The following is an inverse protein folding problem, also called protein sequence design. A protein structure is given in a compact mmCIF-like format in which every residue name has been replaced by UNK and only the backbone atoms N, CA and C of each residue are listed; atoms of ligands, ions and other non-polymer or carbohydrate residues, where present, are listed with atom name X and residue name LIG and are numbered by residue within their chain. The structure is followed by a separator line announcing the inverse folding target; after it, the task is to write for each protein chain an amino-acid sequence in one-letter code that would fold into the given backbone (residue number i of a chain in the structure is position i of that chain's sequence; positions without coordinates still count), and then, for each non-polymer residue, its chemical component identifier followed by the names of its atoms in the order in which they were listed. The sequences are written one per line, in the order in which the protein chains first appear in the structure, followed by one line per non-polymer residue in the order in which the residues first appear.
data_IF_119304796628
#
_entry.id   IF_119304796628
#
_cell.length_a   1.000
_cell.length_b   1.000
_cell.length_c   1.000
_cell.angle_alpha   90.00
_cell.angle_beta   90.00
_cell.angle_gamma   90.00
#
_symmetry.space_group_name_H-M   'P 1'
#
loop_
_entity.id
_entity.type
_entity.pdbx_description
1 polymer ?
#
# COMPACT_ATOMS: atom_id res chain seq x y z
N UNK A 1 -19.02 -12.06 0.97
CA UNK A 1 -17.76 -12.27 0.95
C UNK A 1 -17.19 -11.27 1.67
N UNK A 2 -15.82 -11.82 2.77
CA UNK A 2 -15.80 -10.59 4.30
C UNK A 2 -15.37 -9.69 4.03
N UNK A 3 -15.25 -8.15 4.54
CA UNK A 3 -14.55 -7.56 4.30
C UNK A 3 -12.58 -7.71 4.42
N UNK A 4 -12.47 -8.92 5.20
CA UNK A 4 -11.38 -9.26 5.54
C UNK A 4 -10.34 -10.10 3.90
N UNK A 5 -11.12 -10.51 3.21
CA UNK A 5 -10.78 -11.12 1.65
C UNK A 5 -10.80 -9.72 1.20
N UNK A 6 -11.50 -9.14 1.27
CA UNK A 6 -10.98 -7.76 0.41
C UNK A 6 -9.72 -6.93 0.70
N UNK A 7 -9.49 -6.93 2.22
CA UNK A 7 -8.29 -6.12 2.73
C UNK A 7 -7.47 -7.23 2.24
N UNK A 8 -7.22 -8.44 2.37
CA UNK A 8 -6.04 -9.15 1.68
C UNK A 8 -5.95 -9.06 0.26
N UNK A 9 -6.47 -9.32 -0.47
CA UNK A 9 -6.87 -8.93 -1.88
C UNK A 9 -5.94 -7.49 -2.31
N UNK A 10 -6.29 -6.29 -1.55
CA UNK A 10 -5.90 -4.97 -1.57
C UNK A 10 -4.32 -4.92 -1.33
N UNK A 11 -3.84 -5.53 0.24
CA UNK A 11 -3.17 -5.51 0.57
C UNK A 11 -1.81 -6.12 -0.36
N UNK A 12 -2.31 -7.04 -1.33
CA UNK A 12 -1.57 -8.25 -1.87
C UNK A 12 -1.09 -7.26 -3.27
N UNK A 13 -2.43 -6.78 -4.16
CA UNK A 13 -2.03 -5.38 -5.10
C UNK A 13 -1.14 -4.80 -4.39
N UNK A 14 -0.94 -4.47 -3.29
CA UNK A 14 -0.21 -3.39 -2.64
C UNK A 14 1.34 -3.09 -2.77
N UNK A 15 1.23 -4.57 -2.53
CA UNK A 15 3.13 -5.28 -2.21
C UNK A 15 3.33 -5.36 -3.63
N UNK A 16 2.45 -5.71 -4.28
CA UNK A 16 2.71 -5.90 -6.23
C UNK A 16 3.32 -4.65 -6.56
N UNK A 17 2.73 -3.42 -5.95
CA UNK A 17 3.32 -2.26 -6.90
C UNK A 17 4.11 -1.63 -6.18
N UNK A 18 4.59 -1.84 -4.86
CA UNK A 18 6.34 -1.67 -4.38
C UNK A 18 7.20 -2.37 -4.43
N UNK A 19 6.45 -3.61 -5.21
CA UNK A 19 7.75 -4.30 -5.93
C UNK A 19 8.62 -4.61 -7.15
N UNK A 20 7.42 -4.00 -7.40
CA UNK A 20 7.76 -3.03 -9.47
C UNK A 20 8.05 -1.47 -9.19
N UNK A 21 8.59 -0.94 -7.96
CA UNK A 21 8.85 0.11 -7.95
C UNK A 21 7.80 1.36 -7.79
N UNK A 22 6.66 1.25 -8.16
CA UNK A 22 5.40 1.56 -8.62
C UNK A 22 4.69 2.21 -6.97
N UNK A 23 5.40 3.02 -6.15
CA UNK A 23 5.46 3.39 -4.92
C UNK A 23 4.07 4.31 -4.38
N UNK A 24 4.20 4.93 -6.03
CA UNK A 24 2.92 6.50 -5.88
C UNK A 24 1.55 5.51 -5.77
N UNK A 25 1.25 4.02 -7.02
CA UNK A 25 0.32 3.53 -7.15
C UNK A 25 -0.23 2.97 -5.60
N UNK A 26 1.23 2.50 -4.95
CA UNK A 26 1.19 1.36 -4.11
C UNK A 26 0.55 3.05 -2.72
N UNK A 27 1.14 3.45 -2.56
CA UNK A 27 0.27 4.47 -1.56
C UNK A 27 -1.22 4.76 -1.72
N UNK A 28 -1.39 5.20 -2.98
CA UNK A 28 -3.40 5.07 -3.09
C UNK A 28 -3.98 3.66 -2.90
N UNK A 29 -3.29 2.43 -3.09
CA UNK A 29 -4.29 0.97 -2.44
C UNK A 29 -4.10 1.04 -1.62
N UNK A 30 -2.39 1.64 -0.45
CA UNK A 30 -2.65 0.97 0.70
C UNK A 30 -4.10 2.04 1.71
N UNK A 31 -4.13 3.29 0.87
CA UNK A 31 -5.29 3.88 1.73
C UNK A 31 -6.48 3.55 1.12
N UNK A 32 -7.00 3.15 -0.21
CA UNK A 32 -7.89 2.21 -0.39
C UNK A 32 -8.21 1.04 0.79
N UNK A 33 -7.40 -0.32 1.33
CA UNK A 33 -7.11 -1.19 2.21
C UNK A 33 -7.11 -0.13 3.42
N UNK A 34 -6.92 0.63 3.94
CA UNK A 34 -7.18 1.35 4.95
C UNK A 34 -8.61 1.59 5.64
N UNK A 35 -9.68 1.77 4.06
CA UNK A 35 -10.99 2.51 4.52
C UNK A 35 -11.41 1.12 4.87
N UNK A 36 -11.51 0.09 4.82
CA UNK A 36 -11.86 -1.05 5.22
C UNK A 36 -11.26 -2.28 5.80
N UNK A 37 -9.76 -1.89 6.24
CA UNK A 37 -9.03 -2.75 7.39
C UNK A 37 -9.39 -2.54 8.87
N UNK A 38 -9.15 -3.51 9.45
CA UNK A 38 -9.28 -4.22 10.80
C UNK A 38 -8.40 -2.68 11.71
N UNK A 39 -8.98 -2.24 13.06
CA UNK A 39 -8.06 -1.42 13.83
C UNK A 39 -6.61 -1.87 14.09
N UNK A 40 -6.47 -3.18 14.38
CA UNK A 40 -5.03 -3.81 14.35
C UNK A 40 -4.20 -3.77 13.70
N UNK A 41 -4.82 -3.81 12.25
CA UNK A 41 -3.94 -3.61 10.79
C UNK A 41 -3.94 -1.97 10.63
N UNK A 42 -4.25 -1.27 11.05
CA UNK A 42 -4.33 0.09 10.82
C UNK A 42 -2.92 0.90 10.78
N UNK A 43 -2.25 0.59 11.78
CA UNK A 43 -1.06 1.31 12.54
C UNK A 43 0.13 0.88 11.07
N UNK A 44 0.07 -0.47 10.52
CA UNK A 44 0.84 -1.25 9.81
C UNK A 44 0.37 -0.39 8.33
N UNK A 45 -0.91 -0.18 7.93
CA UNK A 45 -1.05 0.08 6.75
C UNK A 45 -0.72 1.92 6.77
N UNK A 46 -0.99 2.38 7.81
CA UNK A 46 -0.33 3.87 7.62
C UNK A 46 1.30 3.98 7.42
N UNK A 47 2.48 3.20 8.02
CA UNK A 47 3.77 3.14 8.05
C UNK A 47 4.23 2.62 6.59
N UNK A 48 3.08 1.46 6.10
CA UNK A 48 2.95 1.89 4.51
C UNK A 48 2.89 2.66 3.32
N UNK A 49 1.60 3.11 3.43
CA UNK A 49 1.53 4.57 3.17
C UNK A 49 2.34 5.59 3.35
N UNK A 50 3.30 6.07 4.32
CA UNK A 50 4.24 6.55 4.64
C UNK A 50 5.75 6.20 3.92
N UNK A 51 5.73 5.06 3.91
CA UNK A 51 6.53 4.52 3.21
C UNK A 51 7.04 4.63 1.58
N UNK A 52 5.50 4.28 1.15
CA UNK A 52 5.01 4.24 -0.29
C UNK A 52 5.28 5.77 -0.94
N UNK A 53 4.90 7.01 -0.22
CA UNK A 53 4.94 7.88 -0.30
C UNK A 53 5.87 8.88 -0.29
N UNK A 54 6.90 8.29 0.67
CA UNK A 54 8.39 8.79 0.74
C UNK A 54 9.44 8.22 -0.21
N UNK A 55 9.18 6.94 -0.49
CA UNK A 55 9.98 6.90 -2.07
C UNK A 55 9.78 6.82 -3.38
N UNK A 56 8.55 7.27 -3.65
CA UNK A 56 7.62 8.44 -4.24
C UNK A 56 8.39 9.50 -4.70
N UNK A 57 8.34 10.43 -3.37
CA UNK A 57 8.70 11.37 -3.62
C UNK A 57 10.39 11.56 -3.78
N UNK A 58 11.48 10.63 -3.48
CA UNK A 58 12.91 10.00 -3.69
C UNK A 58 12.86 9.58 -5.00
N UNK A 59 11.95 9.61 -6.22
CA UNK A 59 12.19 8.65 -7.38
C UNK A 59 12.34 7.23 -7.27
N UNK A 60 12.44 6.56 -5.82
CA UNK A 60 12.96 5.42 -5.57
C UNK A 60 12.09 4.25 -6.61
N UNK A 61 12.87 3.49 -7.47
CA UNK A 61 12.39 2.70 -8.47
C UNK A 61 12.89 2.93 -9.93
N UNK A 62 12.93 4.18 -10.28
CA UNK A 62 13.42 4.51 -11.33
C UNK A 62 14.72 4.26 -12.08
N UNK A 63 15.28 3.43 -12.49
CA UNK A 63 16.28 2.63 -13.08
C UNK A 63 16.33 4.19 -13.90
N UNK A 64 17.84 4.56 -13.92
CA UNK A 64 18.38 5.66 -15.06
C UNK A 64 18.92 4.78 -16.04
#
# INVERSE_FOLDING_TARGET
MGTYDAYRNIARIAAECEQRGWYEKAAEVWEKSLKIARAVDVPWIKTRIEFCTNAAARCWGVEN
#
